data_IF_184904253053
#
_entry.id   IF_184904253053
#
_cell.length_a   1.000
_cell.length_b   1.000
_cell.length_c   1.000
_cell.angle_alpha   90.00
_cell.angle_beta   90.00
_cell.angle_gamma   90.00
#
_symmetry.space_group_name_H-M   'P 1'
#
loop_
_entity.id
_entity.type
_entity.pdbx_description
1 polymer ?
#
# COMPACT_ATOMS: atom_id res chain seq x y z
N UNK A 1 -18.90 -39.32 48.71
CA UNK A 1 -18.19 -39.12 47.91
C UNK A 1 -19.22 -37.82 47.30
N UNK A 2 -18.93 -37.01 46.79
CA UNK A 2 -20.10 -35.77 46.23
C UNK A 2 -20.38 -34.70 47.30
N UNK A 3 -19.95 -33.77 47.17
CA UNK A 3 -21.28 -32.45 47.82
C UNK A 3 -19.36 -31.25 47.87
N UNK A 4 -19.60 -30.25 47.92
CA UNK A 4 -20.14 -29.63 46.60
C UNK A 4 -19.53 -28.49 45.88
N UNK A 5 -19.44 -27.85 44.95
CA UNK A 5 -18.51 -27.24 44.37
C UNK A 5 -19.34 -25.70 44.97
N UNK A 6 -18.51 -24.39 45.22
CA UNK A 6 -18.91 -23.29 45.41
C UNK A 6 -19.81 -22.95 46.81
N UNK A 7 -19.99 -21.84 46.92
CA UNK A 7 -20.86 -21.21 48.21
C UNK A 7 -20.56 -21.56 49.68
N UNK A 8 -19.22 -21.20 50.32
CA UNK A 8 -18.75 -21.41 51.37
C UNK A 8 -17.83 -19.89 51.84
N UNK A 9 -17.42 -19.02 50.62
CA UNK A 9 -16.39 -18.18 51.17
C UNK A 9 -17.05 -16.48 51.01
N UNK A 10 -17.82 -16.51 51.52
CA UNK A 10 -18.55 -14.82 52.22
C UNK A 10 -17.27 -14.36 52.56
N UNK A 11 -16.91 -13.65 52.29
CA UNK A 11 -15.77 -12.37 52.77
C UNK A 11 -14.33 -13.14 52.81
N UNK A 12 -13.44 -13.58 52.23
CA UNK A 12 -11.85 -12.93 52.25
C UNK A 12 -11.73 -11.86 51.51
N UNK A 13 -11.04 -10.94 51.99
CA UNK A 13 -10.90 -10.10 51.54
C UNK A 13 -9.97 -10.10 50.21
N UNK A 14 -9.00 -11.23 50.12
CA UNK A 14 -8.47 -11.53 49.05
C UNK A 14 -9.22 -11.65 47.74
N UNK A 15 -10.49 -12.48 47.81
CA UNK A 15 -11.68 -12.64 46.43
C UNK A 15 -11.61 -11.09 45.79
N UNK A 16 -12.40 -10.53 46.79
CA UNK A 16 -13.12 -9.10 46.06
C UNK A 16 -11.60 -7.88 45.94
N UNK A 17 -10.51 -8.23 45.92
CA UNK A 17 -9.29 -7.46 45.62
C UNK A 17 -9.10 -8.17 44.42
N UNK A 18 -8.93 -9.81 44.00
CA UNK A 18 -8.67 -9.78 42.90
C UNK A 18 -9.67 -9.91 41.77
N UNK A 19 -10.97 -10.02 41.74
CA UNK A 19 -12.16 -9.55 41.33
C UNK A 19 -11.94 -8.26 40.68
N UNK A 20 -11.28 -7.13 41.48
CA UNK A 20 -11.06 -5.77 41.38
C UNK A 20 -10.18 -5.73 40.24
N UNK A 21 -9.39 -6.42 40.07
CA UNK A 21 -7.87 -6.34 39.99
C UNK A 21 -8.16 -6.81 38.16
N UNK A 22 -8.97 -8.09 37.81
CA UNK A 22 -9.61 -8.15 37.01
C UNK A 22 -10.53 -7.50 36.02
N UNK A 23 -11.30 -6.54 36.99
CA UNK A 23 -11.90 -5.96 36.46
C UNK A 23 -11.31 -4.91 35.19
N UNK A 24 -10.48 -4.45 36.49
CA UNK A 24 -9.40 -3.44 36.05
C UNK A 24 -8.72 -4.00 34.68
N UNK A 25 -8.45 -5.23 34.42
CA UNK A 25 -7.30 -5.30 33.21
C UNK A 25 -8.50 -5.56 32.40
N UNK A 26 -9.60 -5.90 32.47
CA UNK A 26 -10.58 -6.01 31.39
C UNK A 26 -11.15 -4.45 30.63
N UNK A 27 -11.85 -4.02 32.00
CA UNK A 27 -11.79 -2.44 31.08
C UNK A 27 -10.78 -1.92 30.29
N UNK A 28 -9.19 -2.01 30.82
CA UNK A 28 -8.02 -1.12 30.64
C UNK A 28 -7.75 -2.17 28.86
N UNK A 29 -7.94 -2.97 28.78
CA UNK A 29 -8.00 -4.22 27.95
C UNK A 29 -8.83 -3.47 26.45
N UNK A 30 -10.38 -3.45 27.02
CA UNK A 30 -10.87 -3.31 26.18
C UNK A 30 -10.66 -1.86 25.79
N UNK A 31 -10.56 -0.93 26.47
CA UNK A 31 -9.89 0.65 26.03
C UNK A 31 -8.97 0.73 24.85
N UNK A 32 -7.83 -0.10 25.19
CA UNK A 32 -6.17 -0.13 24.54
C UNK A 32 -6.74 -0.94 23.39
N UNK A 33 -7.73 -1.64 23.12
CA UNK A 33 -7.84 -2.56 21.64
C UNK A 33 -8.91 -1.45 20.84
N UNK A 34 -10.17 -0.20 21.39
CA UNK A 34 -10.57 0.27 20.98
C UNK A 34 -9.57 1.28 20.38
N UNK A 35 -8.55 1.56 21.13
CA UNK A 35 -7.31 3.04 20.97
C UNK A 35 -7.19 2.59 19.76
N UNK A 36 -6.33 0.94 19.86
CA UNK A 36 -5.37 0.19 18.67
C UNK A 36 -6.23 -0.02 17.49
N UNK A 37 -7.23 -0.08 17.13
CA UNK A 37 -8.28 0.07 16.48
C UNK A 37 -8.77 1.14 15.50
N UNK A 38 -8.53 1.92 15.98
CA UNK A 38 -8.82 3.53 15.75
C UNK A 38 -7.65 3.60 15.06
N UNK A 39 -6.39 3.61 15.97
CA UNK A 39 -5.14 4.40 15.48
C UNK A 39 -4.81 3.76 14.16
N UNK A 40 -5.28 1.62 13.89
CA UNK A 40 -4.48 1.12 12.58
C UNK A 40 -5.77 1.81 11.60
N UNK A 41 -7.16 2.04 12.03
CA UNK A 41 -7.75 2.14 10.67
C UNK A 41 -7.24 3.76 10.12
N UNK A 42 -6.85 4.99 11.08
CA UNK A 42 -6.67 5.60 10.85
C UNK A 42 -5.08 5.98 9.79
N UNK A 43 -4.07 5.68 10.24
CA UNK A 43 -2.85 5.13 9.39
C UNK A 43 -3.27 4.45 8.45
N UNK A 44 -3.83 3.55 8.32
CA UNK A 44 -4.29 2.73 6.99
C UNK A 44 -5.00 3.93 5.44
N UNK A 45 -6.03 4.75 6.28
CA UNK A 45 -6.15 5.83 5.99
C UNK A 45 -5.13 6.93 5.22
N UNK A 46 -4.24 7.31 6.14
CA UNK A 46 -2.97 7.99 5.88
C UNK A 46 -1.93 7.49 4.59
N UNK A 47 -2.01 6.06 4.45
CA UNK A 47 -1.34 5.34 3.78
C UNK A 47 -1.84 5.28 2.50
N UNK A 48 -3.00 5.16 2.37
CA UNK A 48 -4.02 5.20 1.01
C UNK A 48 -4.29 6.34 0.42
N UNK A 49 -4.05 7.64 1.05
CA UNK A 49 -4.54 8.82 0.49
C UNK A 49 -3.25 9.30 -0.36
N UNK A 50 -1.72 8.89 0.82
CA UNK A 50 -0.68 9.56 -0.09
C UNK A 50 0.12 8.60 -1.55
N UNK A 51 -0.94 7.79 -2.36
CA UNK A 51 -0.47 6.92 -3.45
C UNK A 51 -0.66 7.61 -4.94
N UNK A 52 -1.03 8.86 -4.82
CA UNK A 52 -1.11 9.68 -5.86
C UNK A 52 0.45 9.81 -6.36
N UNK A 53 1.05 9.06 -6.13
CA UNK A 53 2.67 9.43 -7.28
C UNK A 53 2.19 9.81 -8.61
N UNK A 54 1.90 11.41 -8.81
CA UNK A 54 1.76 11.70 -10.03
C UNK A 54 3.40 10.78 -10.97
N UNK A 55 2.47 10.42 -11.84
CA UNK A 55 3.38 9.89 -12.61
C UNK A 55 2.99 10.74 -14.25
N UNK A 56 3.70 11.09 -15.12
CA UNK A 56 3.53 11.52 -16.78
C UNK A 56 3.88 10.42 -17.32
N UNK A 57 3.12 9.79 -18.46
CA UNK A 57 3.68 8.74 -19.38
C UNK A 57 4.09 10.21 -20.84
N UNK A 58 5.13 9.63 -21.30
CA UNK A 58 5.63 10.32 -22.69
C UNK A 58 5.49 9.42 -23.52
N UNK A 59 4.90 9.30 -24.45
CA UNK A 59 5.34 8.42 -25.79
C UNK A 59 6.42 9.45 -26.62
N UNK A 60 7.51 8.01 -26.82
CA UNK A 60 8.67 8.32 -27.44
C UNK A 60 8.34 8.64 -29.29
N UNK A 61 9.16 9.00 -29.81
CA UNK A 61 9.24 8.74 -31.75
C UNK A 61 9.73 7.51 -31.83
N UNK A 62 8.70 6.68 -33.06
CA UNK A 62 9.74 5.67 -33.27
C UNK A 62 10.88 5.72 -33.98
N UNK A 63 11.63 4.82 -33.64
CA UNK A 63 12.89 4.18 -34.13
C UNK A 63 14.07 5.15 -34.00
N UNK A 64 14.00 5.55 -32.09
CA UNK A 64 15.14 6.14 -31.58
C UNK A 64 16.15 5.48 -31.46
N UNK A 65 17.00 5.72 -31.10
CA UNK A 65 18.69 5.26 -31.28
C UNK A 65 18.87 5.15 -29.64
N UNK A 66 19.37 3.86 -28.97
CA UNK A 66 19.55 3.95 -27.83
C UNK A 66 20.32 5.05 -27.15
N UNK A 67 20.92 5.07 -27.84
CA UNK A 67 22.00 6.40 -27.51
C UNK A 67 21.25 7.62 -26.69
N UNK A 68 19.97 8.98 -28.05
CA UNK A 68 19.28 9.36 -27.72
C UNK A 68 18.33 9.28 -27.09
N UNK A 69 17.79 7.92 -26.54
CA UNK A 69 16.91 7.17 -25.88
C UNK A 69 17.44 8.03 -24.14
N UNK A 70 19.08 7.62 -23.69
CA UNK A 70 19.53 7.82 -22.47
C UNK A 70 19.45 9.75 -22.34
N UNK A 71 19.93 10.12 -23.61
CA UNK A 71 20.06 11.36 -23.51
C UNK A 71 18.78 12.22 -23.27
N UNK A 72 17.44 11.91 -23.53
CA UNK A 72 16.36 12.06 -23.22
C UNK A 72 15.92 11.99 -21.94
N UNK A 73 16.79 10.41 -21.34
CA UNK A 73 16.24 10.06 -20.15
C UNK A 73 17.26 10.84 -19.41
N UNK A 74 18.23 11.21 -19.18
CA UNK A 74 19.11 12.21 -18.69
C UNK A 74 18.67 13.26 -18.43
N UNK A 75 17.69 13.94 -19.84
CA UNK A 75 17.00 15.28 -19.79
C UNK A 75 16.54 15.94 -18.73
N UNK A 76 15.40 14.56 -18.76
CA UNK A 76 14.07 14.53 -18.36
C UNK A 76 14.64 14.51 -16.56
N UNK A 77 15.26 13.35 -16.09
CA UNK A 77 15.71 13.39 -15.32
C UNK A 77 16.66 14.49 -14.22
N UNK A 78 17.11 15.44 -15.35
CA UNK A 78 17.45 16.98 -14.93
C UNK A 78 16.58 17.90 -14.70
N UNK A 79 15.30 17.68 -14.77
CA UNK A 79 13.88 18.55 -14.48
C UNK A 79 13.81 18.65 -12.93
N UNK A 80 14.19 19.85 -12.52
CA UNK A 80 13.38 20.42 -11.05
C UNK A 80 11.73 19.94 -11.01
N UNK A 81 11.36 19.19 -10.00
CA UNK A 81 10.49 18.10 -9.89
C UNK A 81 10.44 16.75 -10.34
N UNK A 82 11.57 16.76 -11.05
CA UNK A 82 11.10 15.11 -11.48
C UNK A 82 12.05 14.08 -10.35
N UNK A 83 10.79 13.29 -10.06
CA UNK A 83 11.85 11.60 -9.29
C UNK A 83 12.75 10.88 -9.31
N UNK A 84 12.04 10.34 -10.77
CA UNK A 84 12.51 9.13 -11.29
C UNK A 84 11.94 9.16 -12.91
N UNK A 85 12.42 8.38 -13.68
CA UNK A 85 12.38 8.29 -15.06
C UNK A 85 12.60 6.72 -15.18
N UNK A 86 11.75 6.19 -15.75
CA UNK A 86 12.09 5.29 -16.53
C UNK A 86 11.76 4.36 -17.88
N UNK A 87 12.15 3.97 -18.18
CA UNK A 87 12.08 3.58 -19.60
C UNK A 87 10.77 2.06 -19.82
N UNK A 88 9.81 2.00 -20.51
CA UNK A 88 9.06 1.02 -21.09
C UNK A 88 9.09 0.79 -22.19
N UNK A 89 9.29 -0.28 -22.62
CA UNK A 89 9.41 -0.98 -23.67
C UNK A 89 7.77 -1.20 -24.81
N UNK A 90 7.64 -1.06 -25.57
CA UNK A 90 6.63 -0.85 -26.62
C UNK A 90 5.80 -2.40 -26.82
N UNK A 91 6.84 -3.62 -26.03
CA UNK A 91 6.47 -4.40 -25.63
C UNK A 91 5.84 -5.02 -24.65
N UNK A 92 6.51 -4.26 -22.87
CA UNK A 92 6.19 -4.59 -22.05
C UNK A 92 4.93 -3.65 -21.67
N UNK A 93 4.69 -2.42 -22.62
CA UNK A 93 3.32 -1.43 -22.16
C UNK A 93 2.22 -1.97 -23.26
N UNK A 94 2.49 -3.31 -24.66
CA UNK A 94 1.26 -3.38 -25.16
C UNK A 94 0.88 -4.76 -23.91
N UNK A 95 1.87 -5.65 -23.09
CA UNK A 95 1.22 -6.58 -22.54
C UNK A 95 0.36 -6.15 -21.69
N UNK A 96 0.60 -4.86 -20.81
CA UNK A 96 0.21 -4.22 -20.11
C UNK A 96 -1.72 -3.92 -20.54
N UNK A 97 -1.36 -3.25 -21.38
CA UNK A 97 -2.56 -3.04 -22.40
C UNK A 97 -4.01 -4.43 -22.44
N UNK A 98 -2.78 -5.38 -22.86
CA UNK A 98 -3.35 -6.44 -23.12
C UNK A 98 -4.41 -7.24 -21.60
N UNK A 99 -3.79 -6.73 -20.84
CA UNK A 99 -3.91 -7.15 -19.14
C UNK A 99 -5.21 -6.50 -18.37
N UNK A 100 -4.76 -5.28 -18.78
CA UNK A 100 -6.44 -4.11 -18.81
C UNK A 100 -7.53 -4.67 -19.36
N UNK A 101 -7.37 -4.73 -20.89
CA UNK A 101 -8.14 -4.65 -21.76
C UNK A 101 -8.71 -6.59 -21.63
N UNK A 102 -8.62 -6.93 -21.03
CA UNK A 102 -8.50 -8.61 -21.25
C UNK A 102 -8.54 -9.25 -22.29
N UNK A 103 -7.39 -8.96 -23.11
CA UNK A 103 -7.86 -9.11 -24.91
C UNK A 103 -6.39 -9.78 -25.29
N UNK A 104 -6.51 -11.04 -25.94
CA UNK A 104 -4.92 -11.25 -26.29
C UNK A 104 -5.08 -10.57 -27.93
N UNK A 105 -4.13 -9.83 -28.20
CA UNK A 105 -4.05 -8.97 -29.83
C UNK A 105 -2.38 -9.52 -29.77
N UNK A 106 -2.27 -10.27 -31.25
CA UNK A 106 -1.31 -10.45 -31.86
C UNK A 106 -0.43 -9.44 -31.73
N UNK A 107 0.85 -9.51 -31.34
CA UNK A 107 2.18 -8.94 -31.19
C UNK A 107 2.68 -8.06 -32.39
N UNK A 108 2.35 -8.85 -33.23
CA UNK A 108 2.82 -7.78 -34.60
C UNK A 108 2.00 -7.17 -35.33
N UNK A 109 0.50 -7.03 -34.69
CA UNK A 109 -0.16 -5.26 -34.99
C UNK A 109 -0.01 -4.68 -33.81
N UNK A 110 1.31 -4.52 -32.77
CA UNK A 110 1.46 -3.56 -31.59
C UNK A 110 1.37 -2.17 -31.99
N UNK A 111 0.48 -1.08 -32.05
CA UNK A 111 0.34 0.18 -32.48
C UNK A 111 1.27 0.99 -31.74
N UNK A 112 1.62 0.54 -30.53
CA UNK A 112 2.48 1.85 -29.53
C UNK A 112 4.14 1.79 -29.94
N UNK A 113 4.46 2.86 -29.08
CA UNK A 113 5.85 3.35 -29.12
C UNK A 113 6.06 2.77 -27.95
N UNK A 114 7.51 3.02 -27.72
CA UNK A 114 7.93 3.22 -26.65
C UNK A 114 7.61 4.58 -25.94
N UNK A 115 7.79 4.33 -24.73
CA UNK A 115 7.24 5.08 -24.02
C UNK A 115 8.43 5.40 -22.36
N UNK A 116 8.36 7.12 -21.89
CA UNK A 116 9.18 6.73 -20.62
C UNK A 116 7.63 7.05 -19.92
N UNK A 117 7.77 6.94 -18.14
CA UNK A 117 7.41 6.86 -17.24
C UNK A 117 8.03 7.82 -16.30
N UNK A 118 7.84 9.35 -16.27
CA UNK A 118 8.02 10.01 -15.38
C UNK A 118 7.26 10.07 -13.77
N UNK A 119 7.67 9.58 -13.12
CA UNK A 119 7.27 10.08 -11.52
C UNK A 119 7.60 11.32 -11.06
N UNK A 120 6.89 12.59 -10.88
CA UNK A 120 7.06 13.63 -10.09
C UNK A 120 7.11 13.90 -8.94
N UNK A 121 7.95 14.87 -8.32
CA UNK A 121 8.31 15.23 -7.03
C UNK A 121 6.89 15.88 -6.66
N UNK A 122 6.43 15.67 -5.46
CA UNK A 122 5.42 16.65 -4.95
C UNK A 122 5.78 18.34 -4.03
#
# INVERSE_FOLDING_TARGET
MYKLFGYGLKGIPYINRLKRRVFYAVVITVVALNIFISFSLNLRSLTNEKIFNSFIVADLQNNLNQDKKNEIEKYILGIDGVRSVRFMDKFESFKNLQNELNNSIPESSNPLTDSLVISVKD
#
